data_IF_462341950092
#
_entry.id   IF_462341950092
#
_cell.length_a   1.000
_cell.length_b   1.000
_cell.length_c   1.000
_cell.angle_alpha   90.00
_cell.angle_beta   90.00
_cell.angle_gamma   90.00
#
_symmetry.space_group_name_H-M   'P 1'
#
loop_
_entity.id
_entity.type
_entity.pdbx_description
1 polymer ?
#
# COMPACT_ATOMS: atom_id res chain seq x y z
N UNK A 1 1.38 19.49 -3.82
CA UNK A 1 2.84 18.76 -3.96
C UNK A 1 2.50 17.57 -3.66
N UNK A 2 3.19 16.79 -4.43
CA UNK A 2 2.75 15.10 -4.24
C UNK A 2 3.64 14.52 -3.82
N UNK A 3 3.59 13.14 -2.74
CA UNK A 3 4.18 12.31 -2.13
C UNK A 3 3.60 11.00 -3.35
N UNK A 4 4.98 9.85 -2.70
CA UNK A 4 4.59 8.84 -4.20
C UNK A 4 5.42 7.38 -2.75
N UNK A 5 4.82 6.53 -2.86
CA UNK A 5 5.80 5.66 -1.96
C UNK A 5 5.37 4.01 -2.99
N UNK A 6 6.07 3.03 -2.72
CA UNK A 6 6.25 2.06 -3.49
C UNK A 6 6.77 0.53 -2.76
N UNK A 7 5.73 0.02 -2.85
CA UNK A 7 6.42 -1.51 -2.33
C UNK A 7 6.24 -2.55 -3.24
N UNK A 8 8.08 -3.90 -3.15
CA UNK A 8 7.74 -4.73 -3.43
C UNK A 8 6.62 -5.76 -3.47
N UNK A 9 6.21 -6.61 -4.25
CA UNK A 9 6.02 -8.12 -4.35
C UNK A 9 6.43 -8.73 -3.82
N UNK A 10 5.81 -10.36 -3.32
CA UNK A 10 6.64 -11.13 -2.43
C UNK A 10 6.73 -12.80 -3.08
N UNK A 11 7.90 -13.26 -2.64
CA UNK A 11 7.58 -14.87 -2.61
C UNK A 11 7.67 -15.44 -1.25
N UNK A 12 7.20 -16.74 -1.10
CA UNK A 12 7.46 -17.47 -0.05
C UNK A 12 8.43 -18.42 -0.27
N UNK A 13 9.34 -18.77 0.06
CA UNK A 13 10.76 -19.93 -0.37
C UNK A 13 10.29 -21.07 0.55
N UNK A 14 10.36 -20.64 1.86
CA UNK A 14 10.10 -21.79 2.37
C UNK A 14 9.37 -21.45 3.71
N UNK A 15 9.00 -22.52 4.58
CA UNK A 15 7.66 -22.52 5.64
C UNK A 15 6.71 -22.52 5.54
N UNK A 16 5.71 -22.11 4.02
CA UNK A 16 4.33 -22.98 3.38
C UNK A 16 3.71 -22.30 4.58
N UNK A 17 2.70 -23.38 5.21
CA UNK A 17 1.75 -23.35 6.45
C UNK A 17 2.33 -23.37 7.59
N UNK A 18 3.76 -23.69 7.82
CA UNK A 18 4.74 -23.63 9.43
C UNK A 18 4.53 -22.14 10.28
N UNK A 19 4.38 -21.12 9.19
CA UNK A 19 4.77 -19.77 9.56
C UNK A 19 3.36 -19.48 10.13
N UNK A 20 2.10 -20.06 9.79
CA UNK A 20 1.07 -19.47 10.77
C UNK A 20 1.03 -19.40 12.18
N UNK A 21 2.17 -20.28 12.42
CA UNK A 21 2.28 -21.17 14.13
C UNK A 21 3.68 -20.64 14.76
N UNK A 22 4.01 -19.82 15.61
CA UNK A 22 5.35 -19.74 16.47
C UNK A 22 5.86 -20.92 16.63
N UNK A 23 7.24 -21.26 16.95
CA UNK A 23 8.26 -20.32 16.55
C UNK A 23 8.71 -20.36 15.07
N UNK A 24 8.01 -21.11 13.90
CA UNK A 24 7.82 -21.51 13.02
C UNK A 24 8.29 -20.16 11.91
N UNK A 25 9.31 -20.58 11.53
CA UNK A 25 10.37 -19.00 10.29
C UNK A 25 9.75 -20.06 8.96
N UNK A 26 10.05 -18.82 7.73
CA UNK A 26 9.85 -18.72 6.58
C UNK A 26 11.26 -17.93 5.64
N UNK A 27 11.55 -18.27 4.88
CA UNK A 27 12.25 -17.16 3.84
C UNK A 27 11.53 -16.72 2.72
N UNK A 28 11.00 -15.15 2.88
CA UNK A 28 10.29 -14.50 2.00
C UNK A 28 11.44 -13.70 1.44
N UNK A 29 11.20 -13.89 -0.01
CA UNK A 29 12.11 -12.70 -0.88
C UNK A 29 11.02 -11.81 -1.40
N UNK A 30 11.48 -10.50 -1.31
CA UNK A 30 11.09 -9.43 -2.12
C UNK A 30 10.71 -9.33 -3.42
N UNK A 31 10.24 -9.29 -5.04
CA UNK A 31 10.28 -8.93 -6.15
C UNK A 31 10.83 -7.76 -6.36
N UNK A 32 11.20 -7.99 -7.51
CA UNK A 32 11.65 -6.15 -8.50
C UNK A 32 9.93 -5.54 -8.81
N UNK A 33 8.88 -6.50 -8.95
CA UNK A 33 7.75 -5.65 -9.59
C UNK A 33 7.45 -5.06 -8.17
N UNK A 34 7.02 -4.21 -8.38
CA UNK A 34 6.00 -3.00 -7.21
C UNK A 34 4.65 -2.25 -7.23
N UNK A 35 4.03 -2.26 -6.13
CA UNK A 35 3.16 -1.48 -6.64
C UNK A 35 3.42 0.41 -6.16
N UNK A 36 3.01 1.16 -6.87
CA UNK A 36 2.89 2.27 -6.20
C UNK A 36 1.37 3.12 -5.73
N UNK A 37 1.66 4.25 -4.76
CA UNK A 37 0.71 4.85 -4.47
C UNK A 37 1.11 6.54 -4.63
N UNK A 38 0.56 7.28 -5.39
CA UNK A 38 0.69 8.36 -5.28
C UNK A 38 -0.46 9.21 -4.43
N UNK A 39 -0.45 9.71 -3.49
CA UNK A 39 -1.30 10.98 -2.86
C UNK A 39 -0.78 12.82 -3.18
N UNK A 40 -1.83 13.08 -3.69
CA UNK A 40 -2.03 14.70 -3.85
C UNK A 40 -2.97 15.32 -2.87
N UNK A 41 -2.79 16.98 -2.95
CA UNK A 41 -4.77 17.12 -2.96
C UNK A 41 -4.93 17.27 -3.83
N UNK A 42 -6.32 17.34 -3.40
CA UNK A 42 -7.68 16.85 -4.54
C UNK A 42 -7.99 18.23 -5.16
N UNK A 43 -7.95 19.26 -4.47
CA UNK A 43 -8.46 20.83 -4.81
C UNK A 43 -6.87 21.36 -4.45
N UNK A 44 -7.23 22.76 -5.00
CA UNK A 44 -6.06 23.36 -5.14
C UNK A 44 -5.93 25.02 -3.79
N UNK A 45 -7.44 25.26 -3.40
CA UNK A 45 -8.23 26.16 -2.89
C UNK A 45 -8.78 25.42 -1.79
N UNK A 46 -9.06 25.94 -0.85
CA UNK A 46 -10.16 25.80 0.37
C UNK A 46 -11.20 26.62 -0.34
N UNK A 47 -12.63 25.70 -0.60
CA UNK A 47 -13.64 26.67 -0.53
C UNK A 47 -13.90 27.52 0.49
N UNK A 48 -14.40 28.98 0.29
CA UNK A 48 -14.98 29.83 1.38
C UNK A 48 -16.33 29.40 2.49
N UNK A 49 -17.10 28.20 1.92
CA UNK A 49 -17.45 27.37 2.92
C UNK A 49 -17.25 25.67 3.67
N UNK A 50 -15.94 25.86 3.24
CA UNK A 50 -14.91 24.62 3.87
C UNK A 50 -14.71 24.00 5.38
N UNK A 51 -14.53 25.47 5.92
CA UNK A 51 -14.64 25.24 7.32
C UNK A 51 -16.37 24.44 8.29
N UNK A 52 -16.98 24.91 7.74
CA UNK A 52 -18.23 23.82 8.29
C UNK A 52 -18.23 22.28 7.70
N UNK A 53 -17.43 21.86 6.68
CA UNK A 53 -17.69 20.41 6.32
C UNK A 53 -16.95 19.68 7.71
N UNK A 54 -17.99 18.89 7.95
CA UNK A 54 -17.38 17.54 9.21
C UNK A 54 -16.63 16.18 7.91
N UNK A 55 -16.75 16.74 6.60
CA UNK A 55 -16.23 15.57 5.77
C UNK A 55 -15.49 16.04 5.02
N UNK A 56 -14.21 15.26 3.90
CA UNK A 56 -13.71 15.52 3.20
C UNK A 56 -13.51 14.55 2.22
N UNK A 57 -13.32 15.24 0.34
CA UNK A 57 -13.42 14.21 -0.29
C UNK A 57 -12.49 13.56 -0.71
N UNK A 58 -12.55 11.90 -0.73
CA UNK A 58 -11.26 11.28 -1.55
C UNK A 58 -11.13 10.67 -2.36
N UNK A 59 -10.92 10.97 -3.62
CA UNK A 59 -10.60 9.92 -5.00
C UNK A 59 -9.88 9.09 -5.01
N UNK A 60 -10.34 8.03 -5.00
CA UNK A 60 -9.13 6.84 -5.60
C UNK A 60 -9.21 6.33 -7.22
N UNK A 61 -7.94 6.50 -7.72
CA UNK A 61 -8.05 6.18 -8.93
C UNK A 61 -7.17 4.82 -9.20
N UNK A 62 -7.63 3.66 -9.49
CA UNK A 62 -7.04 2.77 -10.25
C UNK A 62 -7.16 2.51 -11.88
N UNK A 63 -6.00 3.27 -13.28
CA UNK A 63 -6.17 3.40 -13.98
C UNK A 63 -6.02 1.91 -14.63
N UNK A 64 -5.46 1.27 -14.23
CA UNK A 64 -4.79 -0.41 -15.41
C UNK A 64 -6.07 -1.19 -15.13
N UNK A 65 -7.14 -0.74 -14.09
CA UNK A 65 -8.46 -1.41 -14.02
C UNK A 65 -9.80 -0.45 -14.30
N UNK A 66 -9.61 0.74 -14.99
CA UNK A 66 -10.40 1.52 -15.44
C UNK A 66 -11.14 1.98 -14.23
N UNK A 67 -10.98 2.06 -12.81
CA UNK A 67 -11.89 2.64 -11.84
C UNK A 67 -11.56 3.64 -11.24
N UNK A 68 -12.62 4.41 -11.02
CA UNK A 68 -12.21 5.50 -10.21
C UNK A 68 -13.45 5.50 -8.79
N UNK A 69 -13.21 5.90 -7.91
CA UNK A 69 -14.27 5.80 -6.65
C UNK A 69 -13.89 6.90 -5.76
N UNK A 70 -15.01 7.65 -5.34
CA UNK A 70 -14.99 8.84 -4.41
C UNK A 70 -15.79 8.39 -2.63
N UNK A 71 -15.13 9.10 -1.96
CA UNK A 71 -15.63 8.90 -0.79
C UNK A 71 -15.02 10.04 -0.04
N UNK A 72 -16.50 10.16 0.89
CA UNK A 72 -16.38 11.17 2.20
C UNK A 72 -15.79 10.36 3.13
N UNK A 73 -14.81 11.49 3.73
CA UNK A 73 -13.96 11.00 5.56
C UNK A 73 -14.75 11.83 6.15
N UNK A 74 -15.32 11.23 7.67
CA UNK A 74 -15.85 12.36 8.61
C UNK A 74 -14.35 12.37 9.33
N UNK A 75 -14.05 13.66 9.17
CA UNK A 75 -13.01 14.61 10.04
C UNK A 75 -13.31 13.96 11.69
N UNK A 76 -14.09 13.85 12.22
CA UNK A 76 -14.88 13.69 13.20
C UNK A 76 -14.62 12.32 14.32
N UNK A 77 -14.85 11.23 13.31
CA UNK A 77 -15.38 9.63 13.06
C UNK A 77 -13.91 9.05 12.81
N UNK A 78 -13.65 9.43 11.93
CA UNK A 78 -12.46 8.89 10.78
C UNK A 78 -13.27 7.62 9.91
N UNK A 79 -14.35 7.95 9.74
CA UNK A 79 -15.30 7.04 8.62
C UNK A 79 -15.51 7.07 7.42
N UNK A 80 -15.08 6.26 6.46
CA UNK A 80 -15.33 6.25 4.88
C UNK A 80 -16.44 6.28 4.37
N UNK A 81 -17.07 6.79 3.74
CA UNK A 81 -18.40 6.11 2.81
C UNK A 81 -18.18 6.44 1.70
N UNK A 82 -18.72 5.30 0.63
CA UNK A 82 -18.16 5.17 -0.71
C UNK A 82 -19.34 6.22 -0.82
N UNK A 83 -19.14 6.87 -2.12
CA UNK A 83 -20.28 7.47 -2.76
C UNK A 83 -20.33 6.86 -3.96
N UNK A 84 -19.75 6.04 -4.59
CA UNK A 84 -19.97 5.51 -6.04
C UNK A 84 -20.67 4.28 -5.56
N UNK A 85 -20.95 3.42 -6.79
CA UNK A 85 -21.44 1.96 -6.27
C UNK A 85 -20.70 1.00 -5.98
N UNK A 86 -21.42 0.10 -5.01
CA UNK A 86 -20.76 -0.82 -4.33
C UNK A 86 -19.79 -1.14 -4.71
N UNK A 87 -19.67 -1.83 -6.35
CA UNK A 87 -18.83 -2.56 -6.95
C UNK A 87 -17.42 -2.02 -7.14
N UNK A 88 -17.24 -0.85 -6.70
CA UNK A 88 -16.19 -0.05 -7.05
C UNK A 88 -15.17 -0.04 -5.92
N UNK A 89 -15.36 -0.85 -4.33
CA UNK A 89 -15.14 -0.41 -3.19
C UNK A 89 -13.67 -0.77 -3.09
N UNK A 90 -12.61 -0.74 -2.76
CA UNK A 90 -11.31 -1.79 -2.25
C UNK A 90 -11.12 -1.30 -0.72
N UNK A 91 -11.56 -2.14 -0.07
CA UNK A 91 -11.55 -2.41 1.67
C UNK A 91 -10.15 -2.15 2.44
N UNK A 92 -9.09 -2.54 0.90
CA UNK A 92 -7.55 -2.52 1.67
C UNK A 92 -7.00 -0.99 1.41
N UNK A 93 -7.58 0.00 0.97
CA UNK A 93 -7.32 1.29 0.59
C UNK A 93 -7.95 1.67 1.68
N UNK A 94 -9.33 1.40 1.76
CA UNK A 94 -10.38 2.09 2.91
C UNK A 94 -9.77 2.28 4.05
N UNK A 95 -9.18 0.99 4.73
CA UNK A 95 -8.47 0.90 5.64
C UNK A 95 -7.11 1.26 5.84
N UNK A 96 -6.26 1.22 4.72
CA UNK A 96 -5.38 1.73 4.76
C UNK A 96 -5.37 3.70 5.37
N UNK A 97 -6.56 3.95 4.33
CA UNK A 97 -6.41 6.17 4.85
C UNK A 97 -7.05 6.01 5.76
N UNK A 98 -7.96 5.29 6.37
CA UNK A 98 -8.07 5.34 8.39
C UNK A 98 -7.15 5.64 8.87
N UNK A 99 -7.08 4.20 8.93
CA UNK A 99 -5.56 3.78 9.93
C UNK A 99 -4.43 5.10 9.73
N UNK A 100 -4.14 5.66 8.57
CA UNK A 100 -3.13 6.29 8.58
C UNK A 100 -3.61 7.79 9.04
N UNK A 101 -4.76 8.22 9.06
CA UNK A 101 -5.33 9.34 9.15
C UNK A 101 -5.41 9.30 10.79
N UNK A 102 -5.99 8.45 11.52
CA UNK A 102 -6.03 7.82 12.68
C UNK A 102 -4.59 7.54 13.71
N UNK A 103 -3.30 7.40 12.78
CA UNK A 103 -2.07 7.32 13.17
C UNK A 103 -1.57 8.93 13.39
N UNK A 104 -2.08 9.77 12.71
CA UNK A 104 -1.78 11.44 12.24
C UNK A 104 -2.05 11.59 13.23
N UNK A 105 -3.75 11.61 13.90
CA UNK A 105 -4.08 12.28 15.06
C UNK A 105 -3.31 11.67 16.49
N UNK A 106 -2.91 10.29 16.73
CA UNK A 106 -2.39 9.75 17.67
C UNK A 106 -0.91 10.20 17.89
N UNK A 107 -0.17 10.64 17.11
CA UNK A 107 0.72 10.97 16.96
C UNK A 107 1.28 12.79 17.01
N UNK A 108 0.54 13.60 16.59
CA UNK A 108 0.21 15.00 16.52
C UNK A 108 0.12 15.36 17.36
N UNK A 109 0.43 16.85 18.38
CA UNK A 109 0.00 17.85 19.24
C UNK A 109 -1.01 18.66 18.70
N UNK A 110 -1.45 19.78 19.48
CA UNK A 110 -2.64 20.42 18.89
C UNK A 110 -2.15 21.29 17.57
N UNK A 111 -1.54 22.05 17.24
CA UNK A 111 -0.98 22.99 16.25
C UNK A 111 -0.84 22.13 15.02
N UNK A 112 -0.07 20.93 15.07
CA UNK A 112 -0.24 19.97 13.43
C UNK A 112 -0.99 19.25 13.66
N UNK A 113 -2.79 18.87 14.62
CA UNK A 113 -3.63 18.30 14.37
C UNK A 113 -4.85 19.85 13.89
N UNK A 114 -4.18 20.60 13.78
CA UNK A 114 -4.58 21.91 12.91
C UNK A 114 -4.31 22.48 11.66
N UNK A 115 -3.09 22.18 11.87
CA UNK A 115 -2.07 21.55 9.77
C UNK A 115 -2.82 20.89 9.61
N UNK A 116 -3.67 19.63 10.34
CA UNK A 116 -4.04 18.24 9.26
C UNK A 116 -5.18 18.00 8.65
N UNK A 117 -5.43 19.04 9.98
CA UNK A 117 -7.25 19.65 9.99
C UNK A 117 -7.13 20.16 8.35
N UNK A 118 -6.70 21.85 8.01
CA UNK A 118 -6.62 22.21 6.99
C UNK A 118 -6.14 21.62 5.57
N UNK A 119 -5.04 20.86 5.72
CA UNK A 119 -4.74 19.72 5.19
C UNK A 119 -5.62 19.16 4.49
N UNK A 120 -6.37 18.49 5.36
CA UNK A 120 -7.44 17.34 4.70
C UNK A 120 -8.68 18.12 4.15
N UNK A 121 -9.28 19.38 4.72
CA UNK A 121 -10.35 20.09 4.10
C UNK A 121 -9.93 20.15 2.41
N UNK A 122 -8.43 20.37 2.00
CA UNK A 122 -8.12 20.23 0.69
C UNK A 122 -8.65 18.65 -0.23
N UNK A 123 -9.08 17.73 0.58
CA UNK A 123 -9.32 16.45 0.08
C UNK A 123 -8.14 15.83 0.00
N UNK A 124 -8.18 14.31 -0.38
CA UNK A 124 -7.22 13.68 -1.22
C UNK A 124 -7.26 12.81 -2.22
N UNK A 125 -6.18 13.01 -3.38
CA UNK A 125 -6.38 12.07 -4.43
C UNK A 125 -5.31 11.38 -4.56
N UNK A 126 -5.84 10.05 -4.43
CA UNK A 126 -5.02 9.14 -4.32
C UNK A 126 -5.06 8.33 -5.36
N UNK A 127 -3.82 7.80 -5.99
CA UNK A 127 -3.59 6.57 -7.53
C UNK A 127 -2.79 5.80 -7.18
N UNK A 128 -3.52 4.18 -7.48
CA UNK A 128 -2.64 2.96 -7.36
C UNK A 128 -1.69 2.52 -8.32
N UNK A 129 -1.12 2.11 -8.49
CA UNK A 129 -0.26 1.87 -9.67
C UNK A 129 0.34 0.13 -9.88
N UNK A 130 0.25 -0.66 -10.22
CA UNK A 130 0.99 -2.24 -9.38
C UNK A 130 1.70 -2.59 -11.26
N UNK A 131 3.28 -2.61 -10.78
CA UNK A 131 3.88 -3.39 -12.09
C UNK A 131 3.13 -4.59 -13.13
N UNK A 132 2.95 -4.93 -14.31
CA UNK A 132 2.49 -6.06 -14.56
C UNK A 132 2.65 -7.50 -14.45
N UNK A 133 3.79 -7.81 -13.50
CA UNK A 133 3.99 -8.91 -13.35
C UNK A 133 3.01 -9.49 -11.83
N UNK A 134 2.33 -8.56 -11.61
CA UNK A 134 0.94 -8.60 -10.39
C UNK A 134 -0.17 -9.34 -10.60
N UNK A 135 -0.42 -9.43 -12.69
CA UNK A 135 -1.58 -9.33 -12.95
C UNK A 135 -1.40 -10.57 -13.96
N UNK A 136 -2.23 -11.24 -14.66
CA UNK A 136 -1.94 -11.93 -15.64
C UNK A 136 -2.33 -11.15 -16.65
N UNK A 137 -1.64 -11.37 -17.82
CA UNK A 137 -1.90 -10.68 -19.22
C UNK A 137 -2.05 -11.68 -20.22
N UNK A 138 -1.74 -13.63 -19.66
CA UNK A 138 -2.50 -14.26 -20.63
C UNK A 138 -2.72 -14.05 -22.33
N UNK A 139 -4.21 -13.48 -21.74
CA UNK A 139 -5.02 -13.92 -22.72
C UNK A 139 -4.76 -12.69 -24.06
N UNK A 140 -3.99 -11.28 -23.55
CA UNK A 140 -3.71 -10.10 -24.65
C UNK A 140 -2.01 -10.40 -25.05
N UNK A 141 -1.09 -11.38 -24.45
CA UNK A 141 -0.05 -12.16 -25.05
C UNK A 141 -0.47 -13.05 -26.10
N UNK A 142 -1.38 -14.11 -25.72
CA UNK A 142 -2.05 -14.99 -26.84
C UNK A 142 -2.58 -14.27 -27.83
N UNK A 143 -3.37 -13.42 -27.62
CA UNK A 143 -4.10 -12.50 -28.64
C UNK A 143 -3.19 -11.63 -29.96
N UNK A 144 -1.87 -11.46 -29.25
CA UNK A 144 -1.06 -10.55 -29.95
C UNK A 144 -0.33 -11.67 -30.96
N UNK A 145 0.00 -13.07 -30.36
CA UNK A 145 0.65 -14.24 -31.04
C UNK A 145 2.20 -14.13 -30.28
N UNK A 146 1.89 -14.05 -29.81
CA UNK A 146 3.13 -13.77 -28.53
C UNK A 146 3.58 -15.23 -27.90
N UNK A 147 4.84 -15.47 -27.56
CA UNK A 147 5.10 -16.35 -26.66
C UNK A 147 4.54 -16.29 -25.34
N UNK A 148 4.37 -17.42 -24.50
CA UNK A 148 4.09 -17.22 -22.96
C UNK A 148 5.18 -16.91 -22.31
N UNK A 149 6.03 -15.93 -22.43
CA UNK A 149 7.53 -15.88 -21.96
C UNK A 149 7.73 -14.12 -21.24
N UNK A 150 8.64 -14.24 -20.11
CA UNK A 150 8.74 -13.11 -19.48
C UNK A 150 8.97 -11.85 -20.62
N UNK A 151 9.88 -11.78 -21.77
CA UNK A 151 10.18 -11.12 -22.39
C UNK A 151 8.85 -10.45 -23.28
N UNK A 152 7.82 -11.42 -23.17
CA UNK A 152 6.71 -10.76 -23.96
C UNK A 152 5.96 -10.15 -22.95
N UNK A 153 5.81 -10.40 -21.39
CA UNK A 153 5.26 -9.64 -20.66
C UNK A 153 5.96 -8.04 -20.63
N UNK A 154 7.16 -7.89 -20.56
CA UNK A 154 7.73 -6.71 -20.86
C UNK A 154 7.84 -6.09 -21.73
N UNK A 155 7.32 -7.12 -22.82
CA UNK A 155 7.07 -5.88 -24.61
C UNK A 155 6.04 -5.25 -24.07
N UNK A 156 4.80 -5.30 -23.00
CA UNK A 156 3.44 -4.47 -22.47
C UNK A 156 3.92 -3.26 -21.99
N UNK A 157 3.39 -1.91 -22.47
CA UNK A 157 3.64 -0.68 -21.91
C UNK A 157 3.40 -1.28 -20.35
N UNK A 158 4.25 -0.74 -19.14
CA UNK A 158 4.24 -0.95 -18.06
C UNK A 158 2.91 0.06 -17.84
N UNK A 159 2.17 -0.75 -16.81
CA UNK A 159 0.73 -0.66 -16.05
C UNK A 159 -0.47 0.08 -16.88
N UNK A 160 -0.05 -1.39 -17.71
CA UNK A 160 -1.33 -1.59 -18.98
C UNK A 160 -2.50 -1.94 -18.34
N UNK A 161 -3.58 -1.54 -19.66
CA UNK A 161 -4.86 -2.15 -18.31
C UNK A 161 -4.76 -3.57 -17.86
N UNK A 162 -5.58 -4.14 -16.94
CA UNK A 162 -6.14 -5.03 -17.03
C UNK A 162 -7.27 -5.93 -17.80
N UNK A 163 -7.16 -6.86 -18.15
CA UNK A 163 -8.00 -7.52 -18.70
C UNK A 163 -8.79 -8.47 -17.40
N UNK A 164 -10.49 -8.20 -17.53
CA UNK A 164 -10.80 -8.73 -16.43
C UNK A 164 -11.71 -10.11 -17.03
N UNK A 165 -11.37 -11.21 -16.29
CA UNK A 165 -12.07 -13.02 -16.90
C UNK A 165 -13.66 -12.55 -16.85
N UNK A 166 -14.24 -12.93 -18.44
CA UNK A 166 -15.37 -13.06 -18.49
C UNK A 166 -15.75 -14.33 -18.31
N UNK A 167 -16.60 -14.72 -17.73
CA UNK A 167 -16.73 -15.69 -17.41
C UNK A 167 -17.62 -16.06 -18.80
N UNK A 168 -17.49 -16.91 -19.64
CA UNK A 168 -18.63 -17.56 -20.48
C UNK A 168 -19.34 -18.37 -19.69
N UNK A 169 -20.86 -17.95 -19.71
CA UNK A 169 -22.14 -18.54 -19.50
C UNK A 169 -21.92 -19.65 -18.09
N UNK A 170 -23.17 -18.36 -16.77
CA UNK A 170 -23.91 -18.96 -16.00
C UNK A 170 -24.48 -18.29 -15.65
N UNK A 171 -25.85 -17.87 -15.00
CA UNK A 171 -26.53 -17.27 -14.23
C UNK A 171 -26.61 -16.65 -12.46
N UNK A 172 -25.00 -16.81 -12.62
CA UNK A 172 -24.44 -16.03 -11.61
C UNK A 172 -23.62 -14.75 -11.70
N UNK A 173 -24.54 -13.52 -10.85
CA UNK A 173 -23.80 -12.42 -10.88
C UNK A 173 -22.48 -12.24 -10.29
N UNK A 174 -21.27 -12.98 -10.31
CA UNK A 174 -20.17 -12.77 -10.44
C UNK A 174 -19.55 -11.55 -10.71
N UNK A 175 -19.07 -11.07 -9.50
CA UNK A 175 -17.99 -9.99 -10.10
C UNK A 175 -16.75 -10.14 -10.96
N UNK A 176 -16.51 -9.32 -11.98
CA UNK A 176 -15.20 -9.45 -12.99
C UNK A 176 -13.86 -10.08 -12.06
N UNK A 177 -13.18 -10.84 -12.04
CA UNK A 177 -12.08 -11.04 -11.21
C UNK A 177 -11.32 -10.53 -12.29
N UNK A 178 -9.98 -10.21 -11.30
CA UNK A 178 -8.32 -9.83 -11.17
C UNK A 178 -7.92 -10.93 -11.47
N UNK A 179 -7.08 -11.68 -12.61
CA UNK A 179 -6.08 -13.06 -12.25
C UNK A 179 -5.11 -12.30 -12.31
N UNK A 180 -4.78 -13.06 -10.56
CA UNK A 180 -3.27 -12.13 -9.96
C UNK A 180 -2.76 -13.57 -9.92
N UNK A 181 -1.02 -13.36 -9.46
CA UNK A 181 -0.28 -14.11 -10.20
C UNK A 181 0.38 -14.58 -8.25
N UNK A 182 -0.10 -14.03 -7.47
CA UNK A 182 0.34 -14.36 -6.56
C UNK A 182 1.34 -13.58 -5.04
N UNK A 183 1.95 -12.78 -6.00
CA UNK A 183 3.01 -11.85 -5.72
C UNK A 183 2.49 -11.19 -4.24
N UNK A 184 1.22 -11.37 -3.86
CA UNK A 184 0.67 -10.11 -2.97
C UNK A 184 0.48 -9.27 -3.11
N UNK A 185 -0.13 -9.18 -4.34
CA UNK A 185 -0.84 -7.45 -4.94
C UNK A 185 -1.50 -6.90 -3.72
N UNK A 186 -2.64 -7.04 -2.91
CA UNK A 186 -3.33 -6.75 -2.05
C UNK A 186 -2.31 -6.19 -0.82
N UNK A 187 -1.05 -7.10 -0.53
CA UNK A 187 0.08 -6.41 0.74
C UNK A 187 0.81 -5.33 0.28
N UNK A 188 1.53 -5.38 -1.02
CA UNK A 188 1.87 -4.96 -1.84
C UNK A 188 1.18 -2.84 -1.66
N UNK A 189 0.04 -3.17 -2.60
CA UNK A 189 -0.54 -1.62 -2.41
C UNK A 189 -1.12 -1.83 -1.09
N UNK A 190 -1.31 -1.89 0.21
CA UNK A 190 -2.40 -1.52 1.05
C UNK A 190 -0.73 -0.92 1.84
N UNK A 191 0.52 -1.44 1.75
CA UNK A 191 1.60 -1.05 2.13
C UNK A 191 2.04 0.29 1.82
N UNK A 192 2.10 0.25 0.16
CA UNK A 192 2.71 1.62 -0.37
C UNK A 192 1.66 2.75 -0.39
N UNK A 193 0.13 2.34 -0.22
CA UNK A 193 -0.80 3.23 0.10
C UNK A 193 -0.61 3.95 1.45
N UNK A 194 -0.24 3.09 2.52
CA UNK A 194 -0.18 3.62 3.46
C UNK A 194 1.65 4.16 4.02
N UNK A 195 2.30 4.21 3.69
CA UNK A 195 3.47 4.65 3.23
C UNK A 195 3.27 5.95 2.76
N UNK A 196 2.76 6.48 1.85
CA UNK A 196 2.47 7.08 1.21
C UNK A 196 1.62 8.37 1.96
N UNK A 197 0.60 7.58 2.28
CA UNK A 197 -0.20 8.58 3.28
C UNK A 197 0.36 9.07 4.52
N UNK A 198 1.17 8.41 5.46
CA UNK A 198 2.05 8.37 6.41
C UNK A 198 2.82 9.65 6.23
N UNK A 199 3.31 9.65 5.21
CA UNK A 199 5.02 10.67 4.44
C UNK A 199 3.94 12.22 4.12
N UNK A 200 2.96 11.61 3.66
CA UNK A 200 2.11 12.93 2.94
C UNK A 200 1.52 13.63 4.56
N UNK A 201 0.96 13.47 5.08
CA UNK A 201 0.78 13.63 5.93
C UNK A 201 1.85 13.95 7.05
N UNK A 202 2.84 13.74 6.84
CA UNK A 202 4.11 14.06 8.26
C UNK A 202 4.12 12.95 9.39
N UNK A 203 3.23 11.87 9.00
CA UNK A 203 3.81 11.11 10.47
C UNK A 203 5.33 10.56 10.08
N UNK A 204 5.42 9.99 9.09
CA UNK A 204 6.98 9.98 9.23
C UNK A 204 7.56 10.25 7.96
N UNK A 205 9.19 10.17 8.01
CA UNK A 205 9.85 10.92 6.79
C UNK A 205 10.64 9.63 6.15
N UNK A 206 10.12 9.09 5.52
CA UNK A 206 10.81 8.14 4.29
C UNK A 206 11.86 9.05 3.06
N UNK A 207 12.52 8.70 3.74
CA UNK A 207 13.97 9.39 3.04
C UNK A 207 13.92 8.88 1.35
N UNK A 208 14.29 9.64 0.57
CA UNK A 208 15.18 9.56 -1.25
C UNK A 208 15.91 8.79 -0.44
N UNK A 209 16.70 8.10 -1.66
CA UNK A 209 18.46 7.74 -2.14
C UNK A 209 18.98 8.91 -1.68
N UNK A 210 20.18 8.74 -0.74
CA UNK A 210 20.92 9.78 -0.48
C UNK A 210 21.12 10.45 0.90
N UNK A 211 20.23 10.60 1.35
CA UNK A 211 20.28 11.32 3.04
C UNK A 211 20.25 10.41 3.70
N UNK A 212 21.55 10.79 5.26
CA UNK A 212 22.18 9.99 5.64
C UNK A 212 20.98 9.82 7.14
N UNK A 213 20.34 9.63 7.20
CA UNK A 213 19.36 8.69 8.05
C UNK A 213 19.88 7.93 8.64
N UNK A 214 20.65 7.54 9.53
CA UNK A 214 21.62 6.48 10.60
C UNK A 214 20.48 5.33 10.89
N UNK A 215 20.47 4.46 10.24
CA UNK A 215 20.02 3.15 9.94
C UNK A 215 18.88 3.10 11.48
N UNK A 216 19.17 3.40 12.27
CA UNK A 216 18.12 3.28 13.35
C UNK A 216 16.68 4.32 13.29
N UNK A 217 16.59 5.38 12.76
CA UNK A 217 15.78 5.57 12.29
C UNK A 217 14.50 5.36 10.85
N UNK A 218 15.49 5.02 10.08
CA UNK A 218 14.22 4.49 8.86
C UNK A 218 13.98 3.25 9.74
N UNK A 219 14.39 2.64 10.39
CA UNK A 219 13.83 1.24 10.99
C UNK A 219 12.82 1.73 11.87
N UNK A 220 12.48 2.86 12.89
CA UNK A 220 11.28 3.46 13.37
C UNK A 220 10.06 3.46 12.69
N UNK A 221 10.68 4.38 11.06
CA UNK A 221 9.66 4.84 10.54
C UNK A 221 9.01 3.80 9.74
N UNK A 222 9.50 2.88 9.27
CA UNK A 222 9.48 1.63 8.78
C UNK A 222 8.44 0.66 9.68
N UNK A 223 8.95 0.86 11.29
CA UNK A 223 8.02 -0.17 12.14
C UNK A 223 6.67 0.68 11.60
N UNK A 224 6.72 1.74 11.87
CA UNK A 224 5.45 2.71 12.08
C UNK A 224 4.38 2.39 10.36
N UNK A 225 5.40 2.60 9.33
CA UNK A 225 4.43 1.61 8.13
C UNK A 225 3.92 0.31 8.50
N UNK A 226 4.64 -0.55 8.99
CA UNK A 226 4.53 -2.23 9.14
C UNK A 226 3.49 -2.02 10.10
N UNK A 227 3.32 -1.58 11.01
CA UNK A 227 2.08 -1.60 12.00
C UNK A 227 0.73 -0.84 11.44
N UNK A 228 1.06 -0.23 10.83
CA UNK A 228 -0.52 0.66 10.11
C UNK A 228 -0.60 -0.36 9.22
N UNK A 229 0.07 -1.00 8.59
CA UNK A 229 -0.01 -1.44 6.79
C UNK A 229 -0.77 -2.83 7.08
N UNK A 230 0.07 -3.35 8.24
CA UNK A 230 -0.52 -5.42 8.69
C UNK A 230 -1.46 -5.04 9.36
N UNK A 231 -2.14 -3.62 10.10
CA UNK A 231 -3.62 -3.91 10.79
C UNK A 231 -4.45 -3.80 9.93
N UNK A 232 -4.52 -2.46 8.79
CA UNK A 232 -5.40 -2.25 7.63
C UNK A 232 -5.86 -3.57 6.67
N UNK A 233 -4.28 -4.84 6.61
CA UNK A 233 -4.61 -5.01 5.83
C UNK A 233 -5.16 -6.68 6.39
N UNK A 234 -4.94 -6.48 7.33
CA UNK A 234 -5.53 -7.70 8.25
C UNK A 234 -7.03 -7.72 8.34
N UNK A 235 -7.55 -6.56 9.16
CA UNK A 235 -8.95 -6.46 8.84
C UNK A 235 -9.68 -6.20 7.53
N UNK A 236 -9.23 -5.70 6.33
CA UNK A 236 -9.57 -5.86 4.86
C UNK A 236 -9.54 -6.97 4.72
N UNK A 237 -8.71 -8.16 5.12
CA UNK A 237 -8.93 -9.39 4.67
C UNK A 237 -9.92 -10.42 5.56
N UNK A 238 -10.31 -9.87 7.09
CA UNK A 238 -11.35 -10.27 7.74
C UNK A 238 -10.52 -11.48 8.43
N UNK A 239 -9.69 -11.71 8.45
CA UNK A 239 -8.28 -12.83 9.21
C UNK A 239 -7.43 -12.19 9.25
N UNK A 240 -6.52 -12.94 10.35
CA UNK A 240 -5.19 -12.64 10.66
C UNK A 240 -4.77 -13.10 10.41
N UNK A 241 -3.57 -13.37 8.86
CA UNK A 241 -2.93 -14.07 8.86
C UNK A 241 -1.85 -14.76 9.58
N UNK A 242 -0.87 -14.48 8.46
CA UNK A 242 1.31 -14.93 9.02
C UNK A 242 1.46 -13.57 8.93
N UNK A 243 1.14 -12.67 7.72
CA UNK A 243 1.46 -11.35 7.64
C UNK A 243 2.93 -10.85 6.96
N UNK A 244 3.53 -12.23 6.89
CA UNK A 244 4.71 -12.32 6.09
C UNK A 244 5.40 -11.53 4.54
N UNK A 245 4.05 -11.45 4.22
CA UNK A 245 3.43 -11.07 2.91
C UNK A 245 3.43 -9.12 3.11
N UNK A 246 2.83 -8.35 4.19
CA UNK A 246 2.98 -7.23 4.72
C UNK A 246 4.41 -6.84 5.00
N UNK A 247 4.74 -7.55 5.42
CA UNK A 247 6.02 -7.95 6.42
C UNK A 247 7.54 -6.88 5.85
N UNK A 248 6.84 -8.31 4.06
CA UNK A 248 8.05 -8.15 3.09
C UNK A 248 7.72 -7.29 2.26
N UNK A 249 6.49 -6.26 1.84
CA UNK A 249 6.42 -5.53 1.54
C UNK A 249 7.03 -4.08 2.08
N UNK A 250 6.91 -4.04 3.51
CA UNK A 250 7.63 -3.12 3.92
C UNK A 250 8.98 -3.07 4.19
N UNK A 251 9.52 -4.63 4.29
CA UNK A 251 10.89 -5.23 5.10
C UNK A 251 11.65 -5.84 3.87
N UNK A 252 11.39 -6.03 2.67
CA UNK A 252 12.28 -6.60 1.91
C UNK A 252 12.63 -8.10 1.82
N UNK A 253 13.70 -8.72 1.57
CA UNK A 253 13.61 -10.37 1.99
C UNK A 253 14.33 -10.28 3.13
N UNK A 254 13.73 -11.17 3.58
CA UNK A 254 13.63 -11.51 5.24
C UNK A 254 13.03 -13.05 5.67
N UNK A 255 14.29 -13.70 6.54
CA UNK A 255 13.76 -14.67 7.40
C UNK A 255 12.59 -13.86 8.07
N UNK A 256 11.27 -14.78 8.15
CA UNK A 256 10.05 -14.24 8.71
C UNK A 256 10.00 -15.14 9.69
N UNK A 257 9.08 -14.57 11.28
CA UNK A 257 8.53 -15.04 12.12
C UNK A 257 7.16 -14.83 12.46
N UNK A 258 6.18 -14.88 12.45
CA UNK A 258 4.94 -14.73 12.69
C UNK A 258 5.16 -14.08 14.03
N UNK A 259 4.12 -12.43 14.05
CA UNK A 259 4.30 -11.81 15.15
C UNK A 259 3.30 -12.41 16.25
N UNK A 260 3.66 -11.91 17.36
CA UNK A 260 2.08 -12.72 18.41
C UNK A 260 1.07 -12.28 18.04
N UNK A 261 -0.20 -12.94 17.69
CA UNK A 261 -0.97 -12.06 17.09
C UNK A 261 -1.69 -12.00 18.37
N UNK A 262 -1.37 -11.98 19.78
CA UNK A 262 -1.89 -11.09 20.95
C UNK A 262 -1.48 -9.37 20.48
N UNK A 263 -0.50 -9.42 20.02
CA UNK A 263 -0.19 -7.80 19.52
C UNK A 263 -1.17 -7.25 18.80
N UNK A 264 -2.06 -8.30 17.73
CA UNK A 264 -3.20 -7.23 16.92
C UNK A 264 -4.58 -7.64 17.76
N UNK A 265 -4.42 -8.36 18.73
CA UNK A 265 -5.76 -9.12 18.83
C UNK A 265 -6.28 -7.34 19.97
N UNK A 266 -5.40 -6.82 20.45
CA UNK A 266 -5.60 -4.95 21.34
C UNK A 266 -6.06 -4.32 20.09
N UNK A 267 -5.65 -4.39 19.09
CA UNK A 267 -6.26 -3.42 18.02
C UNK A 267 -7.45 -4.02 17.86
N UNK A 268 -7.85 -5.16 17.60
CA UNK A 268 -9.27 -5.92 17.65
C UNK A 268 -10.15 -5.49 19.00
N UNK A 269 -9.59 -5.71 19.79
CA UNK A 269 -10.14 -5.16 21.26
C UNK A 269 -9.32 -4.49 21.87
N UNK A 270 -9.80 -2.76 22.29
CA UNK A 270 -9.13 -1.69 22.55
C UNK A 270 -8.16 -2.21 23.37
N UNK A 271 -7.14 -1.20 24.05
CA UNK A 271 -6.02 -0.67 24.49
C UNK A 271 -5.57 -1.72 25.25
N UNK A 272 -3.99 -0.63 25.27
CA UNK A 272 -2.83 -0.81 26.35
C UNK A 272 -1.82 -1.51 26.28
N UNK A 273 -0.43 -0.78 26.00
CA UNK A 273 1.16 -1.05 26.11
C UNK A 273 2.30 -2.00 25.61
N UNK A 274 3.56 -1.13 26.01
CA UNK A 274 4.67 -1.14 25.22
C UNK A 274 5.51 -1.75 24.96
N UNK A 275 6.26 -2.47 24.13
CA UNK A 275 7.23 -3.25 23.78
C UNK A 275 8.73 -2.72 24.13
N UNK A 276 9.67 -3.80 24.53
CA UNK A 276 11.25 -3.85 24.51
C UNK A 276 12.18 -4.55 23.35
N UNK A 277 13.43 -4.01 23.17
CA UNK A 277 14.09 -3.95 22.15
C UNK A 277 14.98 -4.81 21.55
N UNK A 278 15.33 -5.01 20.47
CA UNK A 278 17.09 -4.99 20.34
C UNK A 278 17.91 -4.89 19.09
N UNK A 279 18.83 -4.71 19.08
CA UNK A 279 19.50 -4.14 17.38
C UNK A 279 20.10 -4.88 17.06
N UNK A 280 20.89 -5.01 15.66
CA UNK A 280 22.78 -4.50 15.31
C UNK A 280 22.51 -5.26 14.00
N UNK A 281 22.21 -3.90 12.72
CA UNK A 281 23.57 -3.94 11.50
C UNK A 281 23.80 -4.85 10.62
N UNK A 282 23.95 -4.14 9.31
CA UNK A 282 24.37 -4.89 7.84
C UNK A 282 23.39 -4.56 6.17
N UNK A 283 24.65 -4.06 5.31
CA UNK A 283 23.88 -3.04 4.32
C UNK A 283 23.67 -3.84 3.29
N UNK A 284 22.75 -3.38 2.29
CA UNK A 284 21.80 -3.66 1.29
C UNK A 284 21.94 -3.03 -0.46
N UNK A 285 21.82 -4.05 -1.01
CA UNK A 285 21.36 -4.22 -2.91
C UNK A 285 20.37 -3.41 -3.10
N UNK A 286 20.25 -2.61 -4.17
CA UNK A 286 19.14 -1.67 -4.81
C UNK A 286 18.92 -2.29 -5.99
N UNK A 287 17.58 -1.94 -6.86
CA UNK A 287 17.20 -1.91 -7.94
C UNK A 287 15.28 -1.25 -8.22
N UNK A 288 16.08 0.18 -9.02
CA UNK A 288 14.90 1.56 -8.56
C UNK A 288 13.95 0.86 -10.20
N UNK A 289 12.55 1.42 -10.50
CA UNK A 289 11.94 1.67 -11.83
C UNK A 289 12.04 3.21 -12.24
N UNK A 290 12.40 3.78 -13.39
CA UNK A 290 12.16 4.48 -14.30
C UNK A 290 11.34 5.90 -13.28
N UNK A 291 11.42 6.94 -12.89
CA UNK A 291 10.41 8.31 -12.84
C UNK A 291 9.69 8.43 -14.07
N UNK A 292 10.46 8.05 -15.32
CA UNK A 292 9.94 8.57 -16.76
C UNK A 292 8.43 8.03 -16.55
N UNK A 293 8.61 6.72 -16.30
CA UNK A 293 7.58 5.84 -16.51
C UNK A 293 6.29 6.29 -15.87
N UNK A 294 6.32 6.89 -14.27
CA UNK A 294 5.76 6.96 -14.01
C UNK A 294 4.64 8.35 -13.90
N UNK A 295 5.78 9.16 -14.47
CA UNK A 295 5.36 10.65 -14.94
C UNK A 295 4.37 10.61 -16.67
N UNK A 296 4.81 9.46 -17.41
CA UNK A 296 4.08 9.33 -18.41
C UNK A 296 2.72 8.77 -18.18
N UNK A 297 2.14 8.05 -17.08
CA UNK A 297 1.12 7.72 -17.11
C UNK A 297 0.32 8.43 -16.18
N UNK A 298 0.61 9.32 -15.35
CA UNK A 298 0.00 10.38 -14.57
C UNK A 298 -0.06 11.45 -14.34
N UNK A 299 0.28 12.20 -15.70
CA UNK A 299 0.27 13.73 -16.29
C UNK A 299 0.50 14.54 -15.15
N UNK A 300 1.64 14.19 -14.32
CA UNK A 300 1.58 15.79 -13.25
C UNK A 300 3.11 15.55 -13.11
N UNK A 301 4.04 16.65 -12.48
CA UNK A 301 5.58 16.77 -11.41
C UNK A 301 5.57 15.62 -10.68
N UNK A 302 5.75 14.85 -10.47
CA UNK A 302 5.69 13.71 -9.51
C UNK A 302 7.32 13.11 -8.76
N UNK A 303 7.51 13.35 -7.79
CA UNK A 303 8.19 12.98 -6.76
C UNK A 303 8.09 11.39 -6.57
N UNK A 304 8.79 10.42 -6.83
CA UNK A 304 8.56 9.12 -6.29
C UNK A 304 9.17 8.85 -5.13
N UNK A 305 9.00 8.21 -4.11
CA UNK A 305 9.65 7.79 -3.13
C UNK A 305 9.59 6.28 -3.17
N UNK A 306 10.40 5.38 -2.49
CA UNK A 306 10.76 3.89 -2.68
C UNK A 306 10.93 3.92 -1.68
N UNK A 307 9.86 2.79 -0.80
CA UNK A 307 10.29 2.44 0.31
C UNK A 307 11.47 0.67 -0.15
N UNK A 308 12.96 0.88 1.02
CA UNK A 308 13.54 -0.08 0.95
C UNK A 308 13.69 -0.51 2.66
N UNK A 309 14.10 -1.72 2.86
CA UNK A 309 14.50 -2.02 3.55
C UNK A 309 15.55 -3.42 3.68
N UNK A 310 16.33 -3.56 4.71
CA UNK A 310 17.93 -4.14 4.53
C UNK A 310 17.51 -5.68 4.55
N UNK A 311 17.82 -5.86 3.20
CA UNK A 311 18.28 -7.97 3.69
C UNK A 311 19.54 -7.94 4.40
N UNK A 312 19.17 -8.89 5.64
CA UNK A 312 20.06 -9.71 6.39
C UNK A 312 18.60 -11.03 6.49
N UNK A 313 18.86 -11.95 6.05
CA UNK A 313 18.87 -13.65 6.17
C UNK A 313 19.33 -13.85 7.84
N UNK A 314 18.01 -13.41 8.53
CA UNK A 314 18.31 -14.31 10.01
C UNK A 314 17.38 -15.49 10.51
#
# INVERSE_FOLDING_TARGET
>A
MSRVASAPGKVLMTGGYLILERPNAGIVLSTNARFYAIVKLLYEDLKPDSWAWAWTDVKLTSPQMGRETMYKLSLKHLQLQCVSSSDSRNPFVEYALQYAIAAAHATFDNTKKEELHKLLLLGLDITILGCNEFYSYRNQIEARGLPLAPDSLASLPPFTSITFNAEESSEQKRKPEVAKTGLGSSAAMTTAVVAALLHYLGVVKLSLENSSLLGDQVSKELDVVHIIAQTAHCIAQGKVGSGFDVSSAVYGSQKYIKFSPEVLSSAQSKRGRQPSTDVHGGEVCLYAVDPTIIKENVSTSIVVWVLLKTTGLR
#
